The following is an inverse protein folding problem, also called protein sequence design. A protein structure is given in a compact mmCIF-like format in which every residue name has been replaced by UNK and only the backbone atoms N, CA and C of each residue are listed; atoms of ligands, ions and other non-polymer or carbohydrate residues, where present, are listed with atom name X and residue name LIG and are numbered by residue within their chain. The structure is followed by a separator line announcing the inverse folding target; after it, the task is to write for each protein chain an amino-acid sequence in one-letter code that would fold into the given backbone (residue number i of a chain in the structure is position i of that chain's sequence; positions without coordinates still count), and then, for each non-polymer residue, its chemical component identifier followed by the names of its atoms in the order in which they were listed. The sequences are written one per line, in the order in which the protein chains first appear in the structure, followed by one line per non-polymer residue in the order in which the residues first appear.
data_IF_848109620283
#
_entry.id   IF_848109620283
#
_cell.length_a   1.000
_cell.length_b   1.000
_cell.length_c   1.000
_cell.angle_alpha   90.00
_cell.angle_beta   90.00
_cell.angle_gamma   90.00
#
_symmetry.space_group_name_H-M   'P 1'
#
loop_
_entity.id
_entity.type
_entity.pdbx_description
1 polymer ?
#
# COMPACT_ATOMS: atom_id res chain seq x y z
N UNK A 1 -17.67 9.28 -3.89
CA UNK A 1 -17.40 10.46 -3.01
C UNK A 1 -18.27 11.35 -2.79
N UNK A 2 -19.58 12.06 -3.96
CA UNK A 2 -20.35 12.97 -4.03
C UNK A 2 -21.24 12.54 -3.05
N UNK A 3 -21.99 11.57 -3.05
CA UNK A 3 -22.62 11.16 -2.26
C UNK A 3 -22.07 10.91 -0.42
N UNK A 4 -21.14 10.45 -0.23
CA UNK A 4 -20.46 10.84 1.48
C UNK A 4 -20.49 12.44 1.57
N UNK A 5 -20.12 13.14 0.86
CA UNK A 5 -20.07 14.12 1.11
C UNK A 5 -21.64 14.97 1.33
N UNK A 6 -22.55 14.65 0.51
CA UNK A 6 -24.14 15.30 0.40
C UNK A 6 -24.31 14.51 1.76
N UNK A 7 -23.87 13.55 2.07
CA UNK A 7 -24.44 12.77 3.10
C UNK A 7 -23.86 13.54 4.92
N UNK A 8 -22.57 13.78 4.79
CA UNK A 8 -22.05 14.94 5.34
C UNK A 8 -22.28 16.55 5.30
N UNK A 9 -23.46 16.67 4.92
CA UNK A 9 -23.89 18.23 5.16
C UNK A 9 -25.14 18.26 6.03
N UNK A 10 -25.51 16.50 6.39
CA UNK A 10 -26.58 16.28 7.86
C UNK A 10 -25.97 15.92 8.65
N UNK A 11 -25.78 17.19 10.16
CA UNK A 11 -24.53 16.94 11.21
C UNK A 11 -25.57 16.22 12.18
N UNK A 12 -26.63 15.55 11.73
CA UNK A 12 -26.44 14.36 12.56
C UNK A 12 -25.27 13.01 12.24
N UNK A 13 -25.76 12.89 10.77
CA UNK A 13 -24.90 11.84 9.86
C UNK A 13 -23.01 11.89 10.14
N UNK A 14 -22.80 13.48 10.08
CA UNK A 14 -21.60 13.92 10.50
C UNK A 14 -20.95 13.59 11.85
N UNK A 15 -21.78 13.55 12.94
CA UNK A 15 -21.39 13.36 14.15
C UNK A 15 -20.97 12.28 14.33
N UNK A 16 -21.93 10.99 13.70
CA UNK A 16 -22.13 9.42 13.58
C UNK A 16 -20.57 9.06 13.12
N UNK A 17 -20.20 10.05 11.91
CA UNK A 17 -19.16 9.09 11.29
C UNK A 17 -17.59 9.83 12.63
N UNK A 18 -17.66 11.09 13.00
CA UNK A 18 -16.71 11.65 13.75
C UNK A 18 -16.71 10.58 14.67
N UNK A 19 -17.95 9.82 15.90
CA UNK A 19 -18.04 8.81 16.69
C UNK A 19 -17.29 7.60 16.19
N UNK A 20 -18.17 7.26 15.10
CA UNK A 20 -17.45 6.03 14.51
C UNK A 20 -15.77 6.25 14.28
N UNK A 21 -15.04 7.15 13.80
CA UNK A 21 -13.85 7.74 13.14
C UNK A 21 -13.06 7.59 14.84
N UNK A 22 -13.39 7.89 15.96
CA UNK A 22 -13.31 8.25 17.10
C UNK A 22 -12.39 6.83 17.68
N UNK A 23 -12.92 5.94 17.53
CA UNK A 23 -13.27 4.57 17.66
C UNK A 23 -12.34 3.41 17.15
N UNK A 24 -11.63 4.14 15.96
CA UNK A 24 -10.46 3.97 14.73
C UNK A 24 -9.15 4.15 15.79
N UNK A 25 -8.64 3.31 16.45
CA UNK A 25 -7.75 3.46 17.48
C UNK A 25 -6.55 3.57 16.73
N UNK A 26 -4.83 3.34 17.46
CA UNK A 26 -3.73 3.61 16.53
C UNK A 26 -3.04 3.68 18.15
N UNK A 27 -1.44 3.50 17.73
CA UNK A 27 -0.66 3.88 18.28
C UNK A 27 0.26 5.59 18.40
N UNK A 28 -0.50 6.32 17.51
CA UNK A 28 -0.37 7.55 17.52
C UNK A 28 -0.98 7.88 16.52
N UNK A 29 -0.73 9.59 15.69
CA UNK A 29 -1.08 10.51 15.57
C UNK A 29 -1.20 9.63 13.35
N UNK A 30 0.05 9.46 13.03
CA UNK A 30 0.16 8.90 11.68
C UNK A 30 -0.65 7.59 11.47
N UNK A 31 -0.89 6.68 12.74
CA UNK A 31 -1.46 5.78 12.60
C UNK A 31 -2.48 5.24 12.62
N UNK A 32 -3.64 6.40 13.53
CA UNK A 32 -4.92 6.81 13.43
C UNK A 32 -5.48 7.57 12.22
N UNK A 33 -4.75 8.27 11.65
CA UNK A 33 -5.20 8.91 10.62
C UNK A 33 -5.12 8.20 9.47
N UNK A 34 -4.42 7.49 9.11
CA UNK A 34 -4.15 6.29 8.17
C UNK A 34 -5.08 5.26 8.29
N UNK A 35 -5.33 4.29 9.51
CA UNK A 35 -6.19 3.81 9.79
C UNK A 35 -7.76 4.30 9.28
N UNK A 36 -8.18 5.35 9.47
CA UNK A 36 -9.55 6.28 8.79
C UNK A 36 -9.73 6.30 8.12
N UNK A 37 -8.29 6.66 6.81
CA UNK A 37 -8.31 7.05 5.44
C UNK A 37 -8.36 5.42 4.89
N UNK A 38 -7.79 4.70 5.42
CA UNK A 38 -7.96 3.28 4.87
C UNK A 38 -9.78 2.72 4.87
N UNK A 39 -10.04 3.42 5.84
CA UNK A 39 -11.44 2.91 6.14
C UNK A 39 -12.71 3.47 5.07
N UNK A 40 -12.55 4.56 4.75
CA UNK A 40 -12.84 5.65 3.99
C UNK A 40 -13.05 5.58 2.56
N UNK A 41 -11.64 5.33 1.94
CA UNK A 41 -11.09 5.89 0.96
C UNK A 41 -10.87 4.22 0.06
N UNK A 42 -11.12 3.96 -0.62
CA UNK A 42 -10.94 2.79 -1.54
C UNK A 42 -10.04 3.24 -2.41
N UNK A 43 -8.88 2.25 -3.32
CA UNK A 43 -7.75 2.67 -4.10
C UNK A 43 -8.27 3.39 -5.56
N UNK A 44 -9.28 3.34 -6.00
CA UNK A 44 -9.66 4.03 -7.22
C UNK A 44 -10.09 5.19 -6.66
N UNK A 45 -10.85 5.23 -5.53
CA UNK A 45 -11.25 6.49 -4.96
C UNK A 45 -10.07 7.55 -4.73
N UNK A 46 -8.90 6.87 -4.07
CA UNK A 46 -7.40 7.79 -3.92
C UNK A 46 -6.84 7.85 -5.09
N UNK A 47 -7.16 7.40 -6.19
CA UNK A 47 -6.21 8.10 -7.71
C UNK A 47 -7.03 8.90 -8.16
N UNK A 48 -8.64 9.75 -7.77
CA UNK A 48 -9.06 10.03 -7.82
C UNK A 48 -8.74 11.52 -7.53
N UNK A 49 -8.13 11.54 -6.32
CA UNK A 49 -7.64 13.01 -5.45
C UNK A 49 -6.37 13.09 -5.01
N UNK A 50 -5.95 14.43 -5.21
CA UNK A 50 -4.73 14.46 -4.44
C UNK A 50 -5.05 15.80 -3.67
N UNK A 51 -4.18 16.36 -2.51
CA UNK A 51 -4.87 17.51 -1.69
C UNK A 51 -4.95 18.81 -2.47
N UNK A 52 -4.83 19.12 -3.05
CA UNK A 52 -5.04 20.68 -3.82
C UNK A 52 -6.00 20.24 -4.89
N UNK A 53 -6.07 19.18 -5.57
CA UNK A 53 -6.89 19.12 -6.86
C UNK A 53 -6.06 19.61 -8.35
N UNK A 54 -4.85 19.42 -8.14
CA UNK A 54 -4.05 19.97 -9.26
C UNK A 54 -4.10 19.07 -10.98
N UNK A 55 -4.32 19.59 -11.91
CA UNK A 55 -4.67 18.45 -13.20
C UNK A 55 -6.10 17.99 -13.14
N UNK A 56 -5.79 16.82 -13.49
CA UNK A 56 -7.37 15.92 -13.97
C UNK A 56 -8.15 15.46 -12.72
N UNK A 57 -7.55 15.87 -10.89
CA UNK A 57 -7.61 14.97 -9.96
C UNK A 57 -8.01 16.37 -8.95
N UNK A 58 -9.72 15.49 -8.21
CA UNK A 58 -10.27 16.53 -7.46
C UNK A 58 -9.25 16.89 -6.15
N UNK A 59 -9.34 17.91 -5.44
CA UNK A 59 -9.38 18.85 -4.49
C UNK A 59 -9.64 18.10 -2.99
N UNK A 60 -8.82 17.35 -2.42
CA UNK A 60 -9.16 16.45 -0.84
C UNK A 60 -9.28 17.33 0.05
N UNK A 61 -8.46 18.26 -0.01
CA UNK A 61 -8.72 19.45 1.23
C UNK A 61 -9.68 20.11 1.25
N UNK A 62 -10.84 20.35 0.17
CA UNK A 62 -11.88 21.09 0.19
C UNK A 62 -13.27 20.39 0.22
N UNK A 63 -12.89 18.90 0.83
CA UNK A 63 -13.78 17.84 1.29
C UNK A 63 -14.58 18.12 2.51
N UNK A 64 -15.75 18.18 2.82
CA UNK A 64 -16.11 17.98 4.24
C UNK A 64 -15.69 16.85 5.06
N UNK A 65 -15.15 15.88 4.36
CA UNK A 65 -14.67 14.80 5.40
C UNK A 65 -13.20 15.25 5.88
N UNK A 66 -12.81 16.08 5.44
CA UNK A 66 -11.03 16.71 6.16
C UNK A 66 -11.26 16.91 7.37
N UNK A 67 -12.50 17.98 7.96
CA UNK A 67 -13.08 18.44 8.85
C UNK A 67 -13.04 17.20 9.67
N UNK A 68 -14.04 16.15 9.20
CA UNK A 68 -14.51 14.76 10.09
C UNK A 68 -13.46 14.58 10.51
N UNK A 69 -12.62 14.08 9.73
CA UNK A 69 -11.28 13.09 10.01
C UNK A 69 -10.09 14.06 10.77
N UNK A 70 -10.53 15.42 10.98
CA UNK A 70 -9.38 16.14 12.18
C UNK A 70 -9.96 16.33 13.45
N UNK A 71 -11.98 15.94 13.09
CA UNK A 71 -12.32 16.16 14.76
C UNK A 71 -12.74 14.79 15.42
N UNK A 72 -12.41 13.58 13.79
CA UNK A 72 -12.28 12.23 15.07
C UNK A 72 -10.70 12.16 15.68
N UNK A 73 -9.75 12.45 14.88
CA UNK A 73 -8.32 12.28 15.27
C UNK A 73 -8.32 13.35 16.84
N UNK A 74 -8.83 13.64 17.34
CA UNK A 74 -8.47 15.01 18.41
C UNK A 74 -9.10 14.33 19.50
N UNK A 75 -10.42 13.50 19.11
CA UNK A 75 -11.02 12.50 20.20
C UNK A 75 -10.27 11.33 20.85
N UNK A 76 -9.14 10.91 20.39
CA UNK A 76 -8.36 9.88 20.58
C UNK A 76 -7.44 10.95 21.96
N UNK A 77 -7.36 10.64 23.04
CA UNK A 77 -6.10 11.01 24.10
C UNK A 77 -5.06 11.21 23.66
N UNK A 78 -4.37 10.36 23.14
CA UNK A 78 -3.23 10.24 22.61
C UNK A 78 -2.53 11.53 21.61
N UNK A 79 -3.55 12.06 20.81
CA UNK A 79 -3.00 12.82 19.80
C UNK A 79 -4.21 13.82 19.88
N UNK A 80 -5.03 14.54 21.15
CA UNK A 80 -5.81 15.52 21.22
C UNK A 80 -5.09 16.78 20.66
N UNK A 81 -4.53 17.38 21.10
CA UNK A 81 -3.03 18.16 20.96
C UNK A 81 -3.20 18.45 19.46
N UNK A 82 -3.16 17.62 18.23
CA UNK A 82 -2.38 17.45 17.14
C UNK A 82 -3.17 18.40 16.36
N UNK A 83 -2.16 19.16 15.58
CA UNK A 83 -2.62 21.00 14.98
C UNK A 83 -3.12 20.53 13.59
N UNK A 84 -4.09 21.39 13.06
CA UNK A 84 -4.83 20.40 11.51
C UNK A 84 -3.60 20.44 10.68
N UNK A 85 -1.98 21.25 10.67
CA UNK A 85 -1.01 21.06 9.74
C UNK A 85 -0.20 19.31 9.88
N UNK A 86 -0.33 19.28 11.09
CA UNK A 86 0.17 17.98 11.44
C UNK A 86 -0.78 16.73 10.88
N UNK A 87 -2.12 16.72 11.02
CA UNK A 87 -3.31 15.72 10.67
C UNK A 87 -3.23 16.11 9.09
N UNK A 88 -3.12 17.40 8.55
CA UNK A 88 -2.81 17.56 6.81
C UNK A 88 -2.05 16.63 6.14
N UNK A 89 -0.46 16.95 6.97
CA UNK A 89 0.81 16.67 6.75
C UNK A 89 0.71 15.01 6.28
N UNK A 90 0.05 13.93 7.51
CA UNK A 90 -0.51 13.17 6.94
C UNK A 90 -1.59 12.37 6.51
N UNK A 91 -2.04 12.97 5.74
CA UNK A 91 -3.17 12.97 5.09
C UNK A 91 -2.32 13.06 3.53
N UNK A 92 -1.84 14.39 3.38
CA UNK A 92 -1.05 14.55 2.17
C UNK A 92 -0.02 12.99 1.79
N UNK A 93 0.39 12.59 2.73
CA UNK A 93 1.83 11.65 2.49
C UNK A 93 1.10 10.33 2.31
N UNK A 94 -0.08 10.33 2.96
CA UNK A 94 -1.02 9.11 2.39
C UNK A 94 -1.22 9.28 1.18
N UNK A 95 -2.20 10.06 0.85
CA UNK A 95 -3.02 9.87 -0.59
C UNK A 95 -1.62 10.15 -1.80
N UNK A 96 -0.65 10.99 -1.18
CA UNK A 96 0.68 10.50 -2.20
C UNK A 96 1.21 9.03 -2.90
N UNK A 97 0.89 7.93 -1.57
CA UNK A 97 1.63 6.67 -1.29
C UNK A 97 0.31 5.77 -1.99
N UNK A 98 -1.19 6.31 -1.54
CA UNK A 98 -2.63 5.66 -1.78
C UNK A 98 -1.95 4.69 -2.69
N UNK A 99 -1.64 5.33 -3.96
CA UNK A 99 -1.22 4.06 -5.54
C UNK A 99 -0.32 2.89 -5.18
N UNK A 100 0.70 2.86 -4.22
CA UNK A 100 1.78 1.81 -3.65
C UNK A 100 0.93 1.05 -2.60
N UNK A 101 -0.22 1.06 -2.30
CA UNK A 101 -0.46 0.43 -1.02
C UNK A 101 -1.16 -0.97 -1.46
N UNK A 102 -1.61 -1.27 -2.53
CA UNK A 102 -1.77 -2.69 -2.77
C UNK A 102 -1.12 -3.69 -3.53
N UNK A 103 -0.12 -3.77 -2.93
CA UNK A 103 1.25 -4.21 -3.72
C UNK A 103 1.87 -3.74 -4.78
N UNK A 104 1.53 -2.45 -4.30
CA UNK A 104 2.19 -1.58 -6.45
C UNK A 104 3.93 -1.75 -5.46
N UNK A 105 4.42 -1.90 -3.76
CA UNK A 105 5.77 -1.83 -3.63
C UNK A 105 6.17 -3.39 -4.03
N UNK A 106 5.00 -4.65 -4.06
CA UNK A 106 5.42 -6.11 -4.10
C UNK A 106 5.98 -6.15 -5.52
N UNK A 107 5.12 -5.36 -6.58
CA UNK A 107 4.82 -5.50 -8.28
C UNK A 107 5.98 -4.36 -8.49
N UNK A 108 6.45 -3.36 -7.85
CA UNK A 108 7.87 -2.76 -8.18
C UNK A 108 9.08 -3.44 -7.85
N UNK A 109 9.15 -4.58 -6.68
CA UNK A 109 10.31 -5.00 -6.47
C UNK A 109 10.02 -6.79 -7.09
N UNK A 110 9.12 -6.68 -7.91
CA UNK A 110 8.76 -8.15 -8.86
C UNK A 110 9.22 -7.70 -10.24
N UNK A 111 8.39 -6.25 -10.42
CA UNK A 111 9.24 -5.83 -11.48
C UNK A 111 11.15 -5.35 -11.34
N UNK A 112 10.91 -4.80 -10.48
CA UNK A 112 12.59 -4.31 -10.60
C UNK A 112 13.64 -5.98 -10.42
N UNK A 113 13.20 -7.09 -9.80
CA UNK A 113 13.72 -8.27 -9.79
C UNK A 113 13.96 -9.05 -11.21
N UNK A 114 12.43 -8.82 -11.69
CA UNK A 114 12.48 -9.24 -13.15
C UNK A 114 13.76 -8.53 -13.85
N UNK A 115 14.23 -7.39 -13.80
CA UNK A 115 14.83 -6.74 -14.55
C UNK A 115 16.48 -7.01 -13.99
N UNK A 116 16.26 -7.50 -12.81
CA UNK A 116 17.92 -7.95 -12.44
C UNK A 116 17.99 -9.85 -12.47
N UNK A 117 18.29 -9.73 -13.75
CA UNK A 117 19.67 -10.89 -14.47
C UNK A 117 19.26 -12.58 -13.96
N UNK A 118 19.77 -13.41 -14.85
CA UNK A 118 21.12 -13.76 -14.62
C UNK A 118 21.99 -14.13 -16.69
N UNK A 119 22.85 -13.03 -16.27
CA UNK A 119 23.83 -13.30 -17.58
C UNK A 119 24.93 -13.76 -16.56
N UNK A 120 24.84 -15.35 -16.13
CA UNK A 120 26.07 -16.10 -15.59
C UNK A 120 25.25 -17.77 -16.37
N UNK A 121 26.54 -17.95 -17.55
CA UNK A 121 26.75 -19.42 -17.99
C UNK A 121 27.98 -19.23 -18.70
N UNK A 122 28.62 -19.20 -18.02
CA UNK A 122 29.87 -20.05 -18.40
C UNK A 122 30.58 -20.45 -17.61
N UNK A 123 31.23 -22.07 -17.83
CA UNK A 123 31.20 -23.45 -18.01
C UNK A 123 32.58 -23.74 -16.64
N UNK A 124 32.73 -24.23 -15.95
CA UNK A 124 33.88 -25.71 -16.04
C UNK A 124 34.20 -26.49 -16.34
N UNK A 125 35.32 -27.19 -17.00
CA UNK A 125 35.38 -28.08 -17.99
C UNK A 125 36.37 -29.19 -16.69
N UNK A 126 35.81 -30.32 -17.22
CA UNK A 126 36.81 -31.80 -17.08
C UNK A 126 36.94 -32.33 -15.60
N UNK A 127 37.16 -33.47 -15.59
CA UNK A 127 38.18 -34.30 -14.95
C UNK A 127 37.65 -36.07 -14.79
N UNK A 128 38.29 -36.69 -15.82
CA UNK A 128 38.79 -38.14 -15.98
C UNK A 128 38.47 -39.15 -14.87
N UNK A 129 37.73 -40.28 -15.22
CA UNK A 129 38.14 -41.63 -14.83
C UNK A 129 37.84 -42.83 -15.30
N UNK A 130 39.45 -43.16 -15.82
CA UNK A 130 39.83 -44.33 -16.47
C UNK A 130 39.37 -45.78 -15.92
N UNK A 131 38.73 -46.56 -16.39
CA UNK A 131 38.97 -47.94 -16.29
C UNK A 131 38.70 -49.08 -15.78
N UNK A 132 38.09 -49.81 -15.18
CA UNK A 132 38.30 -51.59 -15.38
C UNK A 132 36.97 -52.12 -15.66
N UNK A 133 37.47 -52.76 -17.01
CA UNK A 133 37.87 -54.13 -17.47
C UNK A 133 36.76 -55.40 -16.71
N UNK A 134 37.05 -55.83 -17.99
CA UNK A 134 36.31 -57.51 -17.86
C UNK A 134 35.23 -57.86 -17.57
N UNK A 135 34.12 -58.37 -18.82
CA UNK A 135 33.15 -59.19 -18.41
C UNK A 135 33.78 -60.14 -19.88
N UNK A 136 34.40 -61.16 -20.35
CA UNK A 136 34.67 -61.99 -21.60
C UNK A 136 33.91 -63.51 -21.23
N UNK A 137 33.49 -64.17 -22.32
CA UNK A 137 32.58 -65.02 -22.71
C UNK A 137 31.45 -65.48 -22.64
N UNK A 138 30.65 -65.72 -23.56
CA UNK A 138 30.99 -67.40 -24.74
C UNK A 138 30.09 -67.64 -25.81
N UNK A 139 30.55 -67.68 -26.68
CA UNK A 139 29.53 -68.62 -27.65
C UNK A 139 28.40 -68.74 -28.43
N UNK A 140 28.18 -69.68 -29.23
CA UNK A 140 27.59 -70.59 -29.94
C UNK A 140 26.82 -69.81 -31.09
N UNK A 141 26.91 -69.71 -32.28
CA UNK A 141 26.19 -70.66 -33.37
C UNK A 141 24.51 -70.14 -33.66
N UNK A 142 24.13 -69.69 -35.08
CA UNK A 142 24.40 -70.82 -35.93
C UNK A 142 24.66 -69.68 -37.64
#
# INVERSE_FOLDING_TARGET
MRDLETTLSNFEKEKQLVAYFANIGGDGLKSIVRSILTCVISKDLARQYNWVGKGTKEAFCKLRLVAVIRRAVRRNPSVQSATNAEIDEVIKVWLRYSKDRDGGRAARRAAAAAVAEPAASKSPSNLDELSTEEYSSNSDKE
#
